data_IF_762125901872
#
_entry.id   IF_762125901872
#
_cell.length_a   1.000
_cell.length_b   1.000
_cell.length_c   1.000
_cell.angle_alpha   90.00
_cell.angle_beta   90.00
_cell.angle_gamma   90.00
#
_symmetry.space_group_name_H-M   'P 1'
#
loop_
_entity.id
_entity.type
_entity.pdbx_description
1 polymer ?
#
# COMPACT_ATOMS: atom_id res chain seq x y z
N UNK A 1 3.10 16.41 3.74
CA UNK A 1 3.10 15.29 4.75
C UNK A 1 3.50 15.87 6.18
N UNK A 2 2.63 15.17 7.18
CA UNK A 2 2.89 16.29 8.28
C UNK A 2 4.17 15.79 9.04
N UNK A 3 4.44 16.83 9.87
CA UNK A 3 5.71 16.68 10.27
C UNK A 3 5.78 15.08 11.14
N UNK A 4 5.11 15.21 11.99
CA UNK A 4 4.81 14.52 12.98
C UNK A 4 5.09 12.71 12.55
N UNK A 5 4.54 12.32 11.22
CA UNK A 5 5.12 10.90 10.93
C UNK A 5 6.87 10.81 10.86
N UNK A 6 7.25 12.08 10.25
CA UNK A 6 8.51 12.23 10.43
C UNK A 6 9.61 11.52 11.67
N UNK A 7 8.92 12.35 12.46
CA UNK A 7 9.71 12.23 14.22
C UNK A 7 8.79 10.84 14.31
N UNK A 8 7.97 10.37 14.52
CA UNK A 8 8.02 8.76 14.69
C UNK A 8 8.99 7.60 14.16
N UNK A 9 8.92 7.97 12.92
CA UNK A 9 9.99 7.29 12.08
C UNK A 9 11.36 7.34 12.19
N UNK A 10 12.06 8.47 12.92
CA UNK A 10 13.01 9.50 13.38
C UNK A 10 13.53 9.16 14.71
N UNK A 11 12.32 8.73 15.60
CA UNK A 11 12.42 8.62 17.34
C UNK A 11 12.56 6.54 17.05
N UNK A 12 12.10 6.12 16.55
CA UNK A 12 12.17 4.46 16.03
C UNK A 12 13.54 4.11 15.70
N UNK A 13 14.07 5.20 15.15
CA UNK A 13 15.71 4.82 14.20
C UNK A 13 16.47 5.03 15.33
N UNK A 14 15.78 6.18 16.56
CA UNK A 14 16.96 6.55 17.56
C UNK A 14 17.28 5.43 18.25
N UNK A 15 15.97 4.81 18.92
CA UNK A 15 15.85 3.94 19.73
C UNK A 15 16.60 2.46 19.49
N UNK A 16 16.76 2.50 17.94
CA UNK A 16 17.61 1.36 17.43
C UNK A 16 18.84 1.55 18.00
N UNK A 17 19.45 2.81 17.46
CA UNK A 17 20.95 2.92 17.85
C UNK A 17 21.23 2.98 19.67
N UNK A 18 20.62 2.99 20.23
CA UNK A 18 20.66 3.10 21.74
C UNK A 18 20.88 1.56 21.88
N UNK A 19 20.65 0.40 21.64
CA UNK A 19 20.76 -1.01 21.89
C UNK A 19 22.36 -1.72 21.68
N UNK A 20 23.46 -0.87 21.46
CA UNK A 20 24.54 -1.61 21.24
C UNK A 20 25.50 -1.58 22.09
N UNK A 21 24.78 -2.53 23.25
CA UNK A 21 25.65 -2.71 24.44
C UNK A 21 25.49 -4.19 25.08
N UNK A 22 25.22 -5.00 23.94
CA UNK A 22 25.01 -6.78 24.69
C UNK A 22 25.08 -7.15 23.22
N UNK A 23 26.38 -7.86 23.22
CA UNK A 23 26.85 -9.24 22.20
C UNK A 23 25.76 -10.06 22.26
N UNK A 24 24.64 -10.08 21.85
CA UNK A 24 24.22 -11.11 20.94
C UNK A 24 24.38 -10.84 19.54
N UNK A 25 24.14 -11.80 18.65
CA UNK A 25 24.54 -12.29 17.03
C UNK A 25 23.56 -11.46 16.68
N UNK A 26 24.25 -10.00 16.43
CA UNK A 26 23.23 -9.50 15.91
C UNK A 26 23.31 -9.56 13.86
N UNK A 27 24.14 -10.64 13.83
CA UNK A 27 23.92 -11.15 12.44
C UNK A 27 22.94 -11.74 11.91
N UNK A 28 22.14 -12.30 12.99
CA UNK A 28 20.70 -12.80 12.45
C UNK A 28 20.01 -11.94 12.99
N UNK A 29 19.80 -10.73 13.09
CA UNK A 29 18.74 -9.96 13.45
C UNK A 29 17.82 -9.15 12.76
N UNK A 30 18.44 -8.25 11.77
CA UNK A 30 18.50 -8.35 10.42
C UNK A 30 17.99 -9.03 9.58
N UNK A 31 18.89 -9.61 8.97
CA UNK A 31 18.42 -10.85 8.31
C UNK A 31 16.98 -11.42 8.33
N UNK A 32 16.24 -12.47 10.16
CA UNK A 32 15.60 -12.08 10.40
C UNK A 32 14.39 -11.59 10.18
N UNK A 33 14.42 -10.04 10.79
CA UNK A 33 13.45 -9.14 10.51
C UNK A 33 13.10 -8.83 9.27
N UNK A 34 14.04 -8.97 7.88
CA UNK A 34 13.56 -8.76 6.77
C UNK A 34 13.07 -9.85 6.15
N UNK A 35 13.47 -11.41 6.27
CA UNK A 35 12.76 -12.43 5.99
C UNK A 35 11.48 -11.92 5.80
N UNK A 36 11.20 -12.26 7.56
CA UNK A 36 9.71 -12.33 7.79
C UNK A 36 8.81 -10.65 7.40
N UNK A 37 9.10 -9.66 7.09
CA UNK A 37 8.83 -9.10 5.81
C UNK A 37 8.68 -9.29 5.12
N UNK A 38 9.04 -9.77 4.32
CA UNK A 38 9.07 -10.31 2.49
C UNK A 38 7.93 -11.38 2.47
N UNK A 39 7.92 -12.20 3.42
CA UNK A 39 7.19 -13.43 3.60
C UNK A 39 5.29 -12.67 4.21
N UNK A 40 5.72 -11.71 4.66
CA UNK A 40 4.28 -11.35 5.02
C UNK A 40 3.31 -10.83 4.26
N UNK A 41 2.09 -11.21 3.66
CA UNK A 41 0.99 -11.09 3.06
C UNK A 41 0.61 -9.55 2.98
N UNK A 42 0.86 -9.18 4.11
CA UNK A 42 0.14 -7.58 4.68
C UNK A 42 1.08 -6.74 3.44
N UNK A 43 2.32 -7.37 3.64
CA UNK A 43 3.12 -6.13 2.95
C UNK A 43 2.89 -5.76 1.27
N UNK A 44 2.26 -6.93 0.89
CA UNK A 44 1.73 -6.39 -0.71
C UNK A 44 0.05 -6.39 -0.59
N UNK A 45 -0.39 -6.73 0.08
CA UNK A 45 -1.98 -6.86 0.00
C UNK A 45 -1.98 -5.76 -0.53
N UNK A 46 -1.66 -4.37 -0.09
CA UNK A 46 -2.64 -2.77 -0.07
C UNK A 46 -2.13 -2.64 -1.68
N UNK A 47 -1.16 -2.72 -2.16
CA UNK A 47 -0.27 -2.46 -3.18
C UNK A 47 -1.10 -3.33 -4.72
N UNK A 48 -1.16 -4.64 -4.28
CA UNK A 48 -1.97 -5.66 -5.40
C UNK A 48 -3.09 -5.77 -5.68
N UNK A 49 -4.08 -5.30 -4.24
CA UNK A 49 -5.36 -4.81 -4.11
C UNK A 49 -5.66 -3.26 -4.82
N UNK A 50 -5.02 -2.17 -4.59
CA UNK A 50 -5.28 -1.13 -5.30
C UNK A 50 -5.19 -1.03 -6.96
N UNK A 51 -3.68 -1.94 -7.20
CA UNK A 51 -3.81 -2.36 -8.43
C UNK A 51 -4.72 -3.02 -9.01
N UNK A 52 -5.45 -3.61 -8.65
CA UNK A 52 -6.49 -4.66 -9.39
C UNK A 52 -7.83 -3.72 -9.28
N UNK A 53 -8.23 -3.19 -8.67
CA UNK A 53 -9.08 -1.66 -8.34
C UNK A 53 -8.99 -0.93 -9.38
N UNK A 54 -7.81 -0.19 -9.47
CA UNK A 54 -7.68 1.16 -10.27
C UNK A 54 -7.34 0.22 -12.03
N UNK A 55 -7.40 -0.89 -12.08
CA UNK A 55 -7.05 -1.87 -13.27
C UNK A 55 -8.30 -1.83 -13.93
N UNK A 56 -9.14 -2.59 -13.41
CA UNK A 56 -10.62 -2.30 -13.45
C UNK A 56 -11.35 -1.02 -13.60
N UNK A 57 -11.38 -0.37 -12.71
CA UNK A 57 -11.60 1.21 -13.10
C UNK A 57 -11.33 1.74 -14.43
N UNK A 58 -9.85 1.37 -14.54
CA UNK A 58 -9.39 2.25 -16.08
C UNK A 58 -9.85 1.39 -17.14
N UNK A 59 -9.94 0.11 -16.76
CA UNK A 59 -10.67 -0.64 -18.20
C UNK A 59 -12.27 -0.40 -18.49
N UNK A 60 -12.97 -0.12 -17.19
CA UNK A 60 -14.30 0.18 -17.62
C UNK A 60 -14.58 1.52 -17.92
N UNK A 61 -13.16 2.50 -18.05
CA UNK A 61 -13.25 4.13 -18.34
C UNK A 61 -12.75 3.66 -19.61
N UNK A 62 -12.73 2.89 -20.43
CA UNK A 62 -12.01 2.96 -21.92
C UNK A 62 -13.34 3.61 -22.92
N UNK A 63 -14.78 2.48 -22.84
CA UNK A 63 -15.47 2.64 -23.24
C UNK A 63 -16.02 4.18 -23.47
N UNK A 64 -16.18 4.77 -22.74
CA UNK A 64 -16.36 6.36 -22.51
C UNK A 64 -15.31 7.49 -22.97
N UNK A 65 -14.22 6.71 -23.22
CA UNK A 65 -13.10 7.45 -23.58
C UNK A 65 -13.38 7.62 -25.17
N UNK A 66 -13.75 6.34 -25.62
CA UNK A 66 -13.83 6.03 -27.02
C UNK A 66 -15.40 6.86 -27.03
N UNK A 67 -15.96 7.27 -26.43
CA UNK A 67 -17.51 7.64 -27.01
C UNK A 67 -17.15 9.44 -26.69
N UNK A 68 -16.14 9.89 -26.64
CA UNK A 68 -15.73 11.46 -26.55
C UNK A 68 -15.89 12.29 -24.81
N UNK A 69 -15.37 11.11 -23.83
CA UNK A 69 -15.84 11.44 -22.26
C UNK A 69 -14.23 11.80 -22.06
N UNK A 70 -14.19 12.54 -21.24
CA UNK A 70 -12.85 13.29 -20.71
C UNK A 70 -12.64 13.07 -19.65
N UNK A 71 -10.89 12.55 -19.31
CA UNK A 71 -10.42 11.93 -17.98
C UNK A 71 -10.49 13.19 -16.95
N UNK A 72 -11.06 12.76 -16.22
CA UNK A 72 -11.01 13.87 -14.96
C UNK A 72 -9.54 14.07 -13.76
N UNK A 73 -8.73 12.74 -13.93
CA UNK A 73 -7.52 12.48 -12.75
C UNK A 73 -6.41 13.30 -13.72
N UNK A 74 -5.58 14.40 -13.16
CA UNK A 74 -4.41 14.98 -14.33
C UNK A 74 -3.60 13.47 -14.69
N UNK A 75 -2.97 12.75 -13.77
CA UNK A 75 -2.38 11.35 -13.94
C UNK A 75 -2.23 11.00 -15.32
N UNK A 76 -3.96 10.60 -15.77
CA UNK A 76 -4.36 9.65 -16.32
C UNK A 76 -4.56 10.39 -18.35
N UNK A 77 -4.57 11.74 -18.22
CA UNK A 77 -4.23 12.80 -19.31
C UNK A 77 -3.57 12.80 -19.71
N UNK A 78 -3.68 13.43 -21.04
CA UNK A 78 -2.30 13.52 -22.22
C UNK A 78 -1.93 14.84 -22.00
N UNK A 79 -2.48 16.18 -21.36
CA UNK A 79 -2.09 17.31 -20.77
C UNK A 79 -1.15 17.42 -19.70
N UNK A 80 -1.82 16.57 -18.93
CA UNK A 80 -1.34 16.14 -17.30
C UNK A 80 -2.54 17.54 -16.20
N UNK A 81 -3.62 18.19 -16.99
CA UNK A 81 -4.89 18.90 -16.63
C UNK A 81 -5.94 17.91 -16.42
N UNK A 82 -6.86 18.51 -15.55
CA UNK A 82 -8.09 17.80 -15.49
C UNK A 82 -9.02 18.05 -16.99
N UNK A 83 -10.10 17.18 -16.87
CA UNK A 83 -10.99 17.36 -18.23
C UNK A 83 -10.11 17.49 -19.37
N UNK A 84 -9.38 16.37 -19.38
CA UNK A 84 -8.77 16.54 -20.72
C UNK A 84 -8.44 14.86 -21.75
N UNK A 85 -8.04 14.74 -22.94
CA UNK A 85 -8.23 13.50 -23.62
C UNK A 85 -7.39 12.30 -22.58
N UNK A 86 -7.85 11.37 -22.15
CA UNK A 86 -7.17 10.25 -21.42
C UNK A 86 -6.04 9.75 -22.17
N UNK A 87 -4.84 9.67 -21.36
CA UNK A 87 -4.13 8.73 -21.94
C UNK A 87 -3.96 7.53 -22.86
N UNK A 88 -3.23 6.80 -23.71
CA UNK A 88 -3.74 5.46 -24.35
C UNK A 88 -3.87 4.07 -22.96
N UNK A 89 -4.64 3.52 -23.28
CA UNK A 89 -4.75 2.55 -22.74
C UNK A 89 -3.89 1.51 -21.51
N UNK A 90 -2.50 1.39 -22.70
CA UNK A 90 -1.07 0.81 -22.06
C UNK A 90 -0.03 1.69 -21.38
N UNK A 91 -0.54 3.31 -21.34
CA UNK A 91 0.00 4.23 -20.95
C UNK A 91 -0.67 4.07 -19.16
N UNK A 92 -1.94 3.97 -19.40
CA UNK A 92 -2.18 4.27 -18.26
C UNK A 92 -2.00 3.02 -17.12
N UNK A 93 -1.96 1.66 -18.08
CA UNK A 93 -1.98 0.48 -17.11
C UNK A 93 -0.29 0.57 -16.56
N UNK A 94 0.94 1.08 -16.91
CA UNK A 94 1.97 1.17 -16.84
C UNK A 94 1.90 2.43 -15.68
N UNK A 95 1.35 3.52 -15.54
CA UNK A 95 1.22 4.76 -14.28
C UNK A 95 0.60 3.79 -13.58
N UNK A 96 -0.56 2.82 -13.17
CA UNK A 96 -1.01 2.28 -12.26
C UNK A 96 -0.22 1.14 -11.96
N UNK A 97 0.29 0.36 -12.42
CA UNK A 97 1.71 -0.49 -11.92
C UNK A 97 2.81 0.34 -10.81
N UNK A 98 3.22 1.18 -11.55
CA UNK A 98 4.13 2.14 -11.37
C UNK A 98 3.62 3.13 -9.92
N UNK A 99 2.05 3.26 -9.80
CA UNK A 99 1.47 3.90 -8.75
C UNK A 99 1.37 3.28 -7.70
N UNK A 100 0.99 1.45 -7.99
CA UNK A 100 1.12 0.44 -6.76
C UNK A 100 2.06 -0.25 -6.39
N UNK A 101 3.65 -0.16 -7.25
CA UNK A 101 4.84 0.08 -7.09
C UNK A 101 5.01 0.78 -5.57
N UNK A 102 4.84 2.18 -5.63
CA UNK A 102 5.06 3.21 -5.12
C UNK A 102 4.51 3.14 -3.71
N UNK A 103 3.14 2.01 -3.61
CA UNK A 103 2.61 1.73 -2.44
C UNK A 103 3.55 0.74 -1.43
N UNK A 104 4.32 0.07 -2.23
CA UNK A 104 5.17 -1.13 -1.41
C UNK A 104 5.60 -0.34 -0.31
N UNK A 105 6.67 0.86 -0.29
CA UNK A 105 7.42 1.49 0.90
C UNK A 105 6.90 1.76 2.14
N UNK A 106 5.52 1.90 1.53
CA UNK A 106 4.37 1.97 3.00
C UNK A 106 4.28 0.79 3.93
N UNK A 107 3.82 0.23 3.34
CA UNK A 107 3.60 -1.41 3.77
C UNK A 107 5.26 -2.41 4.73
N UNK A 108 6.31 -1.82 3.76
CA UNK A 108 7.62 -2.33 4.12
C UNK A 108 7.81 -1.64 5.55
N UNK A 109 7.91 -0.29 5.10
CA UNK A 109 8.05 0.39 6.57
C UNK A 109 7.44 0.06 8.03
N UNK A 110 5.94 0.57 7.50
CA UNK A 110 4.94 -0.69 8.57
C UNK A 110 5.78 -1.49 8.83
N UNK A 111 5.52 -2.84 8.41
CA UNK A 111 5.49 -4.63 8.89
C UNK A 111 7.18 -4.43 9.69
N UNK A 112 8.20 -3.54 8.87
CA UNK A 112 9.84 -3.77 9.70
C UNK A 112 9.25 -3.32 10.62
N UNK A 113 8.79 -1.93 11.15
CA UNK A 113 8.60 -1.29 12.30
C UNK A 113 8.02 -2.38 13.37
N UNK A 114 6.96 -3.48 13.11
CA UNK A 114 5.84 -3.41 13.94
C UNK A 114 6.80 -4.73 13.97
N UNK A 115 7.73 -5.58 13.44
CA UNK A 115 8.85 -6.91 13.57
C UNK A 115 9.89 -6.36 14.61
N UNK A 116 10.49 -5.14 14.01
CA UNK A 116 11.83 -4.66 15.10
C UNK A 116 10.47 -4.71 16.67
N UNK A 117 10.01 -3.59 17.13
CA UNK A 117 9.47 -3.71 18.17
C UNK A 117 8.82 -4.80 18.75
N UNK A 118 8.13 -6.08 17.86
CA UNK A 118 7.60 -7.49 18.72
C UNK A 118 9.16 -8.13 19.01
N UNK A 119 10.45 -7.94 18.19
CA UNK A 119 11.65 -8.53 18.52
C UNK A 119 12.49 -7.71 19.79
N UNK A 120 11.99 -6.40 20.18
CA UNK A 120 12.74 -5.99 21.01
C UNK A 120 12.25 -6.39 22.12
N UNK A 121 10.58 -6.17 22.18
CA UNK A 121 10.12 -6.62 23.37
C UNK A 121 10.12 -7.67 23.89
N UNK A 122 10.00 -8.91 22.99
CA UNK A 122 10.19 -10.36 23.70
C UNK A 122 10.48 -10.74 24.69
N UNK A 123 12.21 -10.21 24.83
CA UNK A 123 13.15 -10.41 25.82
C UNK A 123 12.96 -10.32 26.82
N UNK A 124 12.21 -9.20 27.06
CA UNK A 124 12.05 -8.09 27.77
C UNK A 124 10.75 -8.67 28.67
N UNK A 125 9.84 -9.10 28.03
CA UNK A 125 8.79 -9.78 28.58
C UNK A 125 8.41 -11.03 27.81
N UNK A 126 9.65 -12.20 28.44
CA UNK A 126 9.18 -13.88 28.23
C UNK A 126 7.87 -14.19 28.60
N UNK A 127 7.08 -13.85 29.24
CA UNK A 127 5.73 -14.62 29.68
C UNK A 127 4.74 -14.46 28.88
N UNK A 128 4.99 -12.90 28.25
CA UNK A 128 4.10 -12.57 27.19
C UNK A 128 4.29 -12.72 25.98
N UNK A 129 5.22 -13.57 25.59
CA UNK A 129 5.65 -13.67 24.39
C UNK A 129 4.36 -13.81 23.00
N UNK A 130 3.29 -14.66 23.23
CA UNK A 130 2.35 -15.03 22.68
C UNK A 130 1.05 -13.96 22.23
N UNK A 131 1.07 -13.42 23.52
CA UNK A 131 0.09 -11.76 23.75
C UNK A 131 1.26 -10.72 22.50
N UNK A 132 2.81 -10.69 22.50
CA UNK A 132 3.33 -9.75 21.79
C UNK A 132 2.98 -9.83 20.04
N UNK A 133 3.14 -11.33 19.99
CA UNK A 133 3.10 -11.77 18.34
C UNK A 133 1.52 -11.48 18.24
N UNK A 134 0.33 -12.07 18.83
CA UNK A 134 -0.40 -11.77 18.29
C UNK A 134 -0.94 -9.74 18.42
N UNK A 135 -0.71 -9.21 18.98
CA UNK A 135 -0.58 -7.64 19.14
C UNK A 135 -0.22 -7.38 17.83
N UNK A 136 1.11 -7.87 17.48
CA UNK A 136 1.49 -7.65 16.19
C UNK A 136 1.54 -7.98 15.03
N UNK A 137 0.92 -9.16 15.13
CA UNK A 137 -0.12 -9.95 14.15
C UNK A 137 -1.70 -8.92 13.59
N UNK A 138 -2.34 -8.39 14.68
CA UNK A 138 -3.30 -7.37 15.06
C UNK A 138 -3.15 -6.36 14.27
N UNK A 139 -2.25 -5.67 14.74
CA UNK A 139 -1.37 -4.43 14.08
C UNK A 139 -1.33 -4.33 12.86
N UNK A 140 -0.48 -5.51 12.17
CA UNK A 140 0.07 -5.60 10.71
C UNK A 140 -1.66 -5.31 10.18
N UNK A 141 -2.62 -6.49 10.60
CA UNK A 141 -3.54 -6.99 9.72
C UNK A 141 -4.00 -5.24 9.74
N UNK A 142 -4.64 -5.13 10.52
CA UNK A 142 -5.26 -3.87 10.75
C UNK A 142 -5.22 -2.24 10.03
N UNK A 143 -3.42 -2.38 9.96
CA UNK A 143 -2.89 -1.12 8.97
C UNK A 143 -2.90 -1.84 7.92
N UNK A 144 -2.88 -2.88 7.37
CA UNK A 144 -2.96 -3.02 5.88
C UNK A 144 -4.28 -3.31 5.21
N UNK A 145 -4.90 -3.61 5.93
CA UNK A 145 -6.45 -3.86 5.78
C UNK A 145 -6.87 -1.98 5.62
N UNK A 146 -6.55 -1.23 6.24
CA UNK A 146 -7.26 0.07 6.26
C UNK A 146 -6.80 0.81 5.01
N UNK A 147 -5.40 0.21 4.59
CA UNK A 147 -4.65 1.23 3.66
C UNK A 147 -5.36 0.26 2.40
N UNK A 148 -5.47 -1.14 1.95
CA UNK A 148 -5.99 -1.53 1.55
C UNK A 148 -7.60 -1.20 0.74
N UNK A 149 -8.08 -0.82 1.47
CA UNK A 149 -9.48 -0.48 1.71
C UNK A 149 -9.34 1.28 1.15
N UNK A 150 -8.58 2.49 2.19
CA UNK A 150 -8.44 3.64 1.11
C UNK A 150 -8.20 3.87 -0.05
N UNK A 151 -6.87 2.87 -0.52
CA UNK A 151 -6.46 2.56 -2.30
C UNK A 151 -7.59 2.50 -3.02
N UNK A 152 -8.25 0.93 -2.62
CA UNK A 152 -9.22 0.31 -3.57
C UNK A 152 -10.76 0.76 -3.85
N UNK A 153 -11.10 0.88 -2.55
CA UNK A 153 -13.00 1.11 -2.59
C UNK A 153 -13.21 2.03 -3.07
N UNK A 154 -12.44 3.43 -3.59
CA UNK A 154 -13.21 4.04 -4.70
C UNK A 154 -13.19 3.27 -6.34
N UNK A 155 -12.32 3.27 -6.72
CA UNK A 155 -11.80 2.46 -7.74
C UNK A 155 -12.83 1.38 -7.71
N UNK A 156 -13.16 0.14 -7.09
CA UNK A 156 -14.78 -0.75 -7.25
C UNK A 156 -15.62 -0.32 -7.42
N UNK A 157 -16.02 1.20 -6.41
CA UNK A 157 -17.37 1.90 -7.06
C UNK A 157 -17.13 2.24 -7.99
N UNK A 158 -16.50 2.89 -9.07
CA UNK A 158 -16.08 3.50 -9.64
C UNK A 158 -15.98 2.37 -11.13
N UNK A 159 -15.21 1.20 -10.72
CA UNK A 159 -15.66 0.35 -12.12
C UNK A 159 -16.99 -0.01 -12.03
N UNK A 160 -17.91 -0.33 -10.97
CA UNK A 160 -19.15 -0.84 -10.85
C UNK A 160 -20.11 0.40 -11.50
N UNK A 161 -19.81 1.51 -11.05
CA UNK A 161 -20.46 2.46 -11.70
C UNK A 161 -20.55 2.43 -13.01
N UNK A 162 -18.95 2.67 -13.98
CA UNK A 162 -18.76 2.60 -15.26
C UNK A 162 -19.47 1.44 -15.96
N UNK A 163 -19.26 0.17 -15.48
CA UNK A 163 -20.17 -0.89 -16.48
C UNK A 163 -21.64 -0.90 -16.12
N UNK A 164 -22.00 0.05 -14.73
CA UNK A 164 -24.00 0.54 -14.87
C UNK A 164 -24.25 1.42 -16.47
N UNK A 165 -23.25 2.23 -16.16
CA UNK A 165 -24.08 3.95 -17.01
C UNK A 165 -23.48 3.11 -18.70
N UNK A 166 -22.41 1.98 -18.50
CA UNK A 166 -22.46 2.13 -20.09
C UNK A 166 -23.57 0.91 -20.40
N UNK A 167 -23.82 0.20 -19.87
CA UNK A 167 -25.03 -0.54 -20.15
C UNK A 167 -26.24 0.16 -20.70
N UNK A 168 -26.25 1.53 -19.57
CA UNK A 168 -27.55 2.26 -19.56
C UNK A 168 -27.28 3.63 -21.19
N UNK A 169 -26.27 3.70 -21.45
CA UNK A 169 -26.05 4.38 -22.60
C UNK A 169 -25.39 3.22 -23.50
N UNK A 170 -25.80 1.94 -23.76
CA UNK A 170 -25.64 1.02 -24.78
C UNK A 170 -24.52 1.04 -25.50
N UNK A 171 -23.43 1.62 -24.34
CA UNK A 171 -21.68 1.68 -24.99
C UNK A 171 -21.37 0.04 -25.08
N UNK A 172 -20.59 -0.59 -25.72
CA UNK A 172 -20.47 -1.68 -26.05
C UNK A 172 -18.55 -1.97 -25.81
#
# INVERSE_FOLDING_TARGET
MSSSRVMVVALMMLAASSVSAQDQDHSSFVPGVLKRVIFDPTTYAPAVVSWEATRLDWRSSQVFFQNGWLEHNPRFTVSGRRDDTAIGYTAGNRQILTDSIGILPLSLVNNASARVVERLLMPRYPNHRKLLRTIGWIERNAVASYWTYRLSAGHFRQWQGNERRARQFGYR
#
